data_IF_525166718502
#
_entry.id   IF_525166718502
#
_cell.length_a   1.000
_cell.length_b   1.000
_cell.length_c   1.000
_cell.angle_alpha   90.00
_cell.angle_beta   90.00
_cell.angle_gamma   90.00
#
_symmetry.space_group_name_H-M   'P 1'
#
loop_
_entity.id
_entity.type
_entity.pdbx_description
1 polymer ?
#
# COMPACT_ATOMS: atom_id res chain seq x y z
N UNK A 1 -48.05 -33.79 -11.28
CA UNK A 1 -48.87 -34.14 -11.87
C UNK A 1 -50.18 -33.49 -11.74
N UNK A 2 -50.27 -31.56 -12.00
CA UNK A 2 -49.73 -31.56 -12.99
C UNK A 2 -49.73 -29.69 -13.23
N UNK A 3 -48.62 -29.51 -14.18
CA UNK A 3 -48.90 -28.60 -15.51
C UNK A 3 -49.69 -27.47 -15.78
N UNK A 4 -49.74 -26.14 -15.65
CA UNK A 4 -49.23 -25.06 -16.62
C UNK A 4 -50.19 -24.49 -17.26
N UNK A 5 -50.28 -23.60 -17.14
CA UNK A 5 -50.67 -22.52 -17.95
C UNK A 5 -50.28 -20.91 -17.47
N UNK A 6 -49.06 -20.30 -18.15
CA UNK A 6 -49.19 -19.57 -19.54
C UNK A 6 -49.60 -17.88 -19.25
N UNK A 7 -48.61 -17.18 -19.39
CA UNK A 7 -48.07 -15.83 -19.72
C UNK A 7 -49.32 -15.18 -20.67
N UNK A 8 -49.55 -14.00 -20.66
CA UNK A 8 -49.34 -12.59 -21.46
C UNK A 8 -50.03 -11.14 -20.42
N UNK A 9 -49.42 -10.49 -20.75
CA UNK A 9 -48.82 -9.12 -21.08
C UNK A 9 -50.18 -8.47 -21.42
N UNK A 10 -50.36 -7.07 -21.84
CA UNK A 10 -49.63 -5.56 -21.45
C UNK A 10 -50.31 -4.56 -20.88
N UNK A 11 -49.92 -3.35 -20.98
CA UNK A 11 -50.39 -2.33 -20.65
C UNK A 11 -50.86 -1.36 -19.18
N UNK A 12 -50.06 -0.74 -18.72
CA UNK A 12 -50.16 0.79 -18.94
C UNK A 12 -50.63 1.86 -18.22
N UNK A 13 -50.24 2.64 -17.24
CA UNK A 13 -50.38 3.71 -17.35
C UNK A 13 -49.45 4.37 -15.91
N UNK A 14 -48.88 5.20 -16.69
CA UNK A 14 -48.09 6.76 -16.24
C UNK A 14 -48.73 7.33 -14.72
N UNK A 15 -48.05 7.46 -14.04
CA UNK A 15 -47.59 9.11 -13.39
C UNK A 15 -46.61 8.91 -12.46
N UNK A 16 -46.18 10.10 -12.60
CA UNK A 16 -44.63 10.31 -11.73
C UNK A 16 -44.70 10.74 -10.67
N UNK A 17 -43.39 10.72 -9.76
CA UNK A 17 -42.81 11.51 -9.07
C UNK A 17 -41.73 10.90 -8.16
N UNK A 18 -40.46 11.18 -7.97
CA UNK A 18 -39.66 10.92 -6.47
C UNK A 18 -38.21 10.37 -7.25
N UNK A 19 -37.46 11.78 -7.90
CA UNK A 19 -36.15 11.73 -7.02
C UNK A 19 -35.82 10.74 -6.56
N UNK A 20 -34.19 9.96 -6.76
CA UNK A 20 -33.42 9.68 -6.14
C UNK A 20 -32.52 9.29 -6.65
N UNK A 21 -31.33 10.08 -7.27
CA UNK A 21 -29.74 10.21 -7.59
C UNK A 21 -29.40 8.89 -6.65
N UNK A 22 -28.84 8.27 -7.07
CA UNK A 22 -27.59 6.80 -6.38
C UNK A 22 -26.49 8.02 -6.29
N UNK A 23 -25.65 8.91 -5.53
CA UNK A 23 -24.52 9.47 -5.44
C UNK A 23 -23.63 8.51 -4.97
N UNK A 24 -22.71 8.40 -5.87
CA UNK A 24 -21.62 7.69 -5.82
C UNK A 24 -20.68 8.72 -4.54
N UNK A 25 -20.39 8.25 -3.67
CA UNK A 25 -19.66 8.95 -2.56
C UNK A 25 -18.38 8.40 -3.00
N UNK A 26 -17.50 9.60 -3.86
CA UNK A 26 -16.01 10.09 -3.64
C UNK A 26 -15.20 10.49 -2.39
N UNK A 27 -14.87 9.88 -1.93
CA UNK A 27 -14.06 10.13 -0.44
C UNK A 27 -13.03 10.62 -0.73
N UNK A 28 -12.60 11.74 -1.49
CA UNK A 28 -11.87 12.66 -1.82
C UNK A 28 -12.21 13.76 -0.84
N UNK A 29 -11.12 14.27 0.01
CA UNK A 29 -10.89 15.69 0.27
C UNK A 29 -12.05 15.88 2.34
N UNK A 30 -10.90 15.84 3.17
CA UNK A 30 -11.43 16.99 4.21
C UNK A 30 -9.59 16.72 5.15
N UNK A 31 -8.94 17.79 4.99
CA UNK A 31 -9.05 19.44 5.57
C UNK A 31 -8.45 20.09 4.37
N UNK A 32 -9.72 21.14 4.95
CA UNK A 32 -8.78 22.81 4.09
C UNK A 32 -8.65 23.56 5.79
N UNK A 33 -7.32 23.82 5.45
CA UNK A 33 -6.48 24.72 5.99
C UNK A 33 -6.28 26.40 5.16
N UNK A 34 -7.33 27.42 4.90
CA UNK A 34 -7.20 28.67 4.27
C UNK A 34 -6.13 29.13 4.56
N UNK A 35 -5.47 29.70 3.42
CA UNK A 35 -4.16 30.80 3.12
C UNK A 35 -4.68 31.61 2.33
N UNK A 36 -5.02 32.20 2.52
CA UNK A 36 -5.48 33.53 1.49
C UNK A 36 -4.32 34.22 1.32
N UNK A 37 -3.71 34.58 0.25
CA UNK A 37 -2.65 34.47 -0.35
C UNK A 37 -3.18 34.98 -2.14
N UNK A 38 -3.07 36.52 -2.38
CA UNK A 38 -3.13 36.91 -3.90
C UNK A 38 -2.02 36.77 -4.56
N UNK A 39 -1.89 36.29 -5.67
CA UNK A 39 -0.97 36.26 -7.31
C UNK A 39 -1.05 35.31 -8.29
N UNK A 40 -1.38 35.54 -9.39
CA UNK A 40 -1.35 34.68 -10.36
C UNK A 40 0.17 34.96 -11.23
N UNK A 41 0.75 33.57 -11.21
CA UNK A 41 1.36 32.92 -12.77
C UNK A 41 1.27 32.32 -12.82
N UNK A 42 0.78 31.61 -14.10
CA UNK A 42 0.96 30.35 -14.96
C UNK A 42 2.86 30.03 -15.23
N UNK A 43 3.54 29.05 -14.80
CA UNK A 43 4.34 28.53 -15.22
C UNK A 43 4.65 27.26 -15.18
N UNK A 44 5.31 25.93 -15.89
CA UNK A 44 5.63 24.58 -16.32
C UNK A 44 5.85 23.84 -15.03
N UNK A 45 5.68 22.90 -15.16
CA UNK A 45 6.15 21.85 -14.45
C UNK A 45 7.84 21.52 -15.42
N UNK A 46 8.72 21.88 -13.95
CA UNK A 46 10.08 21.98 -14.17
C UNK A 46 10.56 20.77 -13.65
N UNK A 47 11.45 19.80 -14.46
CA UNK A 47 12.17 18.73 -14.38
C UNK A 47 13.58 19.48 -13.33
N UNK A 48 13.62 18.93 -12.16
CA UNK A 48 14.94 20.07 -11.44
C UNK A 48 15.69 19.27 -11.86
N UNK A 49 17.31 20.04 -11.77
CA UNK A 49 17.96 19.64 -12.58
C UNK A 49 19.25 19.75 -11.32
N UNK A 50 19.32 18.52 -11.51
CA UNK A 50 20.63 17.83 -10.72
C UNK A 50 22.02 19.01 -10.31
N UNK A 51 22.52 19.85 -9.46
CA UNK A 51 23.47 20.44 -9.23
C UNK A 51 24.68 19.57 -8.78
N UNK A 52 25.67 19.29 -9.78
CA UNK A 52 27.10 18.52 -9.61
C UNK A 52 27.55 18.71 -8.72
N UNK A 53 27.60 17.93 -7.15
CA UNK A 53 28.18 17.55 -6.38
C UNK A 53 29.83 16.82 -6.34
N UNK A 54 30.84 16.45 -6.70
CA UNK A 54 31.59 15.65 -6.60
C UNK A 54 31.82 14.92 -4.88
N UNK A 55 31.07 13.51 -4.65
CA UNK A 55 31.51 12.54 -4.17
C UNK A 55 30.91 11.29 -4.80
N UNK A 56 31.38 10.01 -4.64
CA UNK A 56 30.32 9.04 -5.69
C UNK A 56 29.46 8.70 -4.76
N UNK A 57 28.48 9.35 -5.13
CA UNK A 57 27.31 9.54 -4.61
C UNK A 57 26.65 8.32 -5.95
N UNK A 58 26.29 7.00 -4.82
CA UNK A 58 25.41 6.18 -6.20
C UNK A 58 24.31 6.90 -6.60
N UNK A 59 24.21 6.97 -7.98
CA UNK A 59 23.17 7.09 -8.46
C UNK A 59 21.69 6.37 -8.99
N UNK A 60 22.22 5.33 -8.21
CA UNK A 60 20.99 4.05 -7.97
C UNK A 60 19.62 4.44 -7.07
N UNK A 61 18.76 4.40 -7.56
CA UNK A 61 17.56 4.58 -7.43
C UNK A 61 17.38 3.65 -6.04
N UNK A 62 16.42 3.95 -4.86
CA UNK A 62 16.04 3.52 -3.90
C UNK A 62 14.15 3.72 -3.71
N UNK A 63 13.93 3.08 -2.71
CA UNK A 63 12.65 2.94 -2.22
C UNK A 63 12.70 3.17 -0.79
N UNK A 64 11.77 4.19 -0.14
CA UNK A 64 11.47 4.22 1.50
C UNK A 64 10.13 3.93 1.47
N UNK A 65 9.88 3.35 2.10
CA UNK A 65 8.04 3.33 2.83
C UNK A 65 8.00 3.65 4.31
N UNK A 66 7.30 4.63 4.43
CA UNK A 66 7.15 5.04 5.98
C UNK A 66 5.65 4.54 6.37
N UNK A 67 5.39 3.50 7.04
CA UNK A 67 4.26 3.20 7.43
C UNK A 67 4.10 3.17 9.01
N UNK A 68 2.64 3.06 8.92
CA UNK A 68 1.92 2.88 10.62
C UNK A 68 0.57 2.51 11.16
N UNK A 69 0.74 1.57 11.55
CA UNK A 69 -0.84 1.53 12.31
C UNK A 69 -1.54 2.69 12.63
N UNK A 70 -1.21 3.65 13.07
CA UNK A 70 -1.43 4.95 13.45
C UNK A 70 -0.96 6.26 13.13
N UNK A 71 -1.23 7.52 13.56
CA UNK A 71 -1.12 8.66 12.89
C UNK A 71 0.34 8.96 13.20
N UNK A 72 1.30 8.98 12.22
CA UNK A 72 2.61 9.42 12.08
C UNK A 72 2.74 10.59 11.83
N UNK A 73 3.83 11.37 12.44
CA UNK A 73 4.53 12.67 11.51
C UNK A 73 6.09 12.25 11.14
N UNK A 74 6.20 12.72 9.45
CA UNK A 74 7.22 12.37 9.46
C UNK A 74 8.03 13.56 9.17
N UNK A 75 9.63 13.76 8.92
CA UNK A 75 10.63 14.21 8.24
C UNK A 75 11.32 13.58 7.17
N UNK A 76 11.50 13.41 5.93
CA UNK A 76 12.40 12.80 5.53
C UNK A 76 13.55 13.42 4.18
N UNK A 77 15.11 14.00 4.73
CA UNK A 77 15.79 14.95 3.79
C UNK A 77 16.63 14.24 3.45
N UNK A 78 16.93 13.96 1.78
CA UNK A 78 18.21 13.62 1.26
C UNK A 78 19.30 14.79 0.60
N UNK A 79 20.50 14.41 0.52
CA UNK A 79 21.27 15.18 -0.62
C UNK A 79 21.49 14.90 -1.69
N UNK A 80 20.32 14.68 -2.75
CA UNK A 80 20.57 14.31 -3.94
C UNK A 80 18.65 14.15 -4.44
N UNK A 81 17.96 13.05 -5.19
CA UNK A 81 16.88 13.39 -5.78
C UNK A 81 16.04 12.58 -4.77
N UNK A 82 14.64 13.04 -5.06
CA UNK A 82 13.60 12.71 -3.79
C UNK A 82 12.29 13.03 -4.55
N UNK A 83 11.31 11.71 -4.59
CA UNK A 83 10.07 12.04 -5.39
C UNK A 83 9.35 11.09 -4.86
N UNK A 84 8.05 11.41 -4.64
CA UNK A 84 7.01 10.87 -4.21
C UNK A 84 6.15 9.93 -5.20
N UNK A 85 6.40 8.66 -4.98
CA UNK A 85 5.82 7.53 -5.57
C UNK A 85 4.65 7.31 -5.33
N UNK A 86 3.62 7.87 -6.34
CA UNK A 86 2.02 7.45 -6.14
C UNK A 86 1.73 6.44 -7.18
N UNK A 87 2.70 5.78 -7.84
CA UNK A 87 2.12 4.74 -8.42
C UNK A 87 2.16 3.29 -8.13
N UNK A 88 3.09 3.14 -7.36
CA UNK A 88 3.90 1.78 -6.24
C UNK A 88 3.71 1.93 -4.95
N UNK A 89 3.35 0.73 -4.16
CA UNK A 89 3.01 0.05 -2.97
C UNK A 89 1.87 0.17 -2.76
N UNK A 90 0.91 0.14 -3.34
CA UNK A 90 -0.39 0.06 -3.42
C UNK A 90 -0.49 -1.73 -2.99
N UNK A 91 -0.59 -2.20 -1.88
CA UNK A 91 -0.74 -4.04 -1.08
C UNK A 91 -2.11 -3.89 -1.04
N UNK A 92 -3.29 -3.02 -1.00
CA UNK A 92 -4.37 -3.44 -0.68
C UNK A 92 -5.33 -4.22 -1.79
N UNK A 93 -6.16 -5.48 -1.11
CA UNK A 93 -6.54 -6.46 -2.18
C UNK A 93 -7.32 -6.02 -3.01
N UNK A 94 -7.09 -6.68 -4.28
CA UNK A 94 -8.00 -5.98 -5.50
C UNK A 94 -9.76 -6.60 -5.55
N UNK A 95 -10.86 -5.91 -6.44
CA UNK A 95 -12.10 -6.19 -5.74
C UNK A 95 -12.49 -7.25 -6.27
N UNK A 96 -11.19 -8.24 -6.98
CA UNK A 96 -11.95 -9.73 -7.56
C UNK A 96 -10.84 -10.72 -6.58
N UNK A 97 -10.18 -10.48 -5.40
CA UNK A 97 -9.53 -11.60 -4.59
C UNK A 97 -10.71 -11.89 -4.11
N UNK A 98 -11.72 -12.24 -4.35
CA UNK A 98 -12.90 -13.16 -3.09
C UNK A 98 -12.75 -14.36 -2.96
N UNK A 99 -12.28 -14.52 -1.85
CA UNK A 99 -11.97 -15.77 -1.21
C UNK A 99 -13.41 -17.28 -1.86
N UNK A 100 -12.78 -18.40 -2.02
CA UNK A 100 -13.83 -18.75 -2.17
C UNK A 100 -13.50 -20.24 -1.46
N UNK A 101 -14.72 -20.64 -0.80
CA UNK A 101 -15.18 -21.87 -0.16
C UNK A 101 -14.28 -22.95 -0.50
N UNK A 102 -14.12 -24.04 -0.67
CA UNK A 102 -13.53 -25.76 -0.95
C UNK A 102 -15.19 -26.57 -0.69
N UNK A 103 -15.71 -26.63 -1.53
CA UNK A 103 -16.88 -27.35 -1.36
C UNK A 103 -17.12 -28.67 -0.57
N UNK A 104 -15.61 -28.93 0.19
CA UNK A 104 -15.95 -30.34 0.97
C UNK A 104 -14.97 -29.95 2.29
N UNK A 105 -14.72 -28.57 2.32
CA UNK A 105 -14.06 -28.02 3.78
C UNK A 105 -14.49 -26.49 4.09
N UNK A 106 -15.29 -26.56 4.21
CA UNK A 106 -15.95 -24.94 4.55
C UNK A 106 -15.12 -24.12 5.48
N UNK A 107 -14.30 -25.02 6.04
CA UNK A 107 -12.91 -24.04 7.19
C UNK A 107 -12.41 -23.65 6.24
N UNK A 108 -11.99 -24.23 4.81
CA UNK A 108 -10.78 -23.97 4.50
C UNK A 108 -11.46 -22.95 3.31
N UNK A 109 -10.58 -21.81 3.39
CA UNK A 109 -10.92 -20.48 2.05
C UNK A 109 -9.40 -20.70 1.31
N UNK A 110 -9.80 -20.38 0.08
CA UNK A 110 -8.89 -20.16 -0.90
C UNK A 110 -9.05 -18.75 -1.89
N UNK A 111 -7.88 -18.87 -2.20
CA UNK A 111 -7.55 -17.22 -3.26
C UNK A 111 -6.52 -17.75 -4.38
N UNK A 112 -7.16 -17.46 -5.60
CA UNK A 112 -5.63 -17.98 -6.24
C UNK A 112 -6.25 -16.75 -7.41
N UNK A 113 -4.70 -16.07 -7.27
CA UNK A 113 -4.64 -14.82 -8.12
C UNK A 113 -3.42 -14.54 -8.75
N UNK A 114 -3.01 -13.08 -9.32
CA UNK A 114 -1.90 -12.69 -9.86
C UNK A 114 -1.71 -10.76 -9.31
N UNK A 115 -0.36 -10.73 -8.93
CA UNK A 115 0.36 -9.97 -8.37
C UNK A 115 1.26 -9.00 -9.17
N UNK A 116 1.73 -7.63 -8.58
CA UNK A 116 2.83 -6.93 -9.20
C UNK A 116 2.53 -6.56 -10.52
N UNK A 117 3.64 -5.48 -10.38
CA UNK A 117 3.51 -4.91 -12.26
C UNK A 117 3.37 -5.88 -13.05
N UNK A 118 2.92 -5.30 -14.63
CA UNK A 118 2.80 -5.73 -15.64
C UNK A 118 4.54 -6.10 -15.87
N UNK A 119 4.70 -7.19 -17.15
CA UNK A 119 6.23 -7.18 -17.68
C UNK A 119 6.90 -6.14 -17.70
N UNK A 120 6.14 -5.39 -18.29
CA UNK A 120 6.65 -3.63 -19.46
C UNK A 120 6.92 -3.14 -18.08
N UNK A 121 6.61 -2.82 -17.04
CA UNK A 121 6.61 -2.09 -15.66
C UNK A 121 7.73 -2.90 -14.49
N UNK A 122 7.57 -4.33 -14.36
CA UNK A 122 8.60 -4.71 -13.85
C UNK A 122 10.24 -4.81 -13.64
N UNK A 123 10.36 -4.84 -12.21
CA UNK A 123 11.72 -4.87 -11.98
C UNK A 123 12.23 -3.53 -10.93
N UNK A 124 13.20 -2.94 -10.24
CA UNK A 124 13.61 -2.55 -9.53
C UNK A 124 12.60 -2.05 -8.14
N UNK A 125 12.33 -0.94 -8.02
CA UNK A 125 11.42 -0.45 -7.00
C UNK A 125 9.96 -0.36 -7.24
N UNK A 126 9.60 -1.06 -8.29
CA UNK A 126 8.24 -0.94 -8.53
C UNK A 126 7.02 -2.57 -8.27
N UNK A 127 6.79 -2.38 -6.67
CA UNK A 127 6.06 -3.13 -5.90
C UNK A 127 4.80 -2.82 -5.85
N UNK A 128 3.91 -3.95 -6.43
CA UNK A 128 2.48 -3.87 -5.92
C UNK A 128 2.21 -5.29 -5.45
N UNK A 129 0.78 -5.48 -4.75
CA UNK A 129 0.61 -6.22 -4.05
C UNK A 129 -0.66 -6.93 -3.18
N UNK A 130 -1.02 -7.67 -2.40
CA UNK A 130 -2.22 -8.16 -1.97
C UNK A 130 -2.60 -7.98 -0.75
N UNK A 131 -3.09 -8.04 -0.06
CA UNK A 131 -2.74 -7.84 1.71
C UNK A 131 -4.54 -8.50 2.19
N UNK A 132 -4.22 -9.10 2.81
CA UNK A 132 -5.44 -10.20 3.44
C UNK A 132 -5.24 -10.65 4.88
N UNK A 133 -6.84 -10.51 5.71
CA UNK A 133 -6.66 -10.70 7.13
C UNK A 133 -6.90 -11.64 7.11
N UNK A 134 -6.48 -13.00 7.99
CA UNK A 134 -6.01 -14.45 8.15
C UNK A 134 -6.03 -14.64 9.32
N UNK A 135 -6.66 -16.03 9.80
CA UNK A 135 -6.48 -16.53 10.83
C UNK A 135 -5.98 -18.17 10.86
N UNK A 136 -5.36 -18.35 11.87
CA UNK A 136 -4.87 -20.05 12.65
C UNK A 136 -3.81 -20.59 11.60
N UNK A 137 -4.26 -21.07 10.68
CA UNK A 137 -3.31 -21.51 9.21
C UNK A 137 -3.73 -20.91 8.12
N UNK A 138 -2.28 -20.74 7.30
CA UNK A 138 -1.82 -20.08 6.07
C UNK A 138 -0.94 -20.79 5.49
N UNK A 139 -1.66 -21.54 4.08
CA UNK A 139 -0.53 -22.37 3.39
C UNK A 139 -0.80 -21.79 1.89
N UNK A 140 0.98 -20.48 1.48
CA UNK A 140 1.03 -20.14 0.26
C UNK A 140 1.99 -21.05 -0.90
N UNK A 141 0.95 -20.72 -1.85
CA UNK A 141 2.47 -21.29 -3.27
C UNK A 141 2.40 -19.98 -3.88
N UNK A 142 3.59 -19.58 -4.67
CA UNK A 142 3.93 -18.63 -4.95
C UNK A 142 4.30 -19.01 -6.35
N UNK A 143 4.73 -18.45 -7.77
CA UNK A 143 5.23 -19.14 -8.53
C UNK A 143 5.26 -17.19 -9.37
N UNK A 144 7.09 -16.91 -8.44
CA UNK A 144 7.33 -16.17 -9.07
C UNK A 144 8.43 -16.07 -10.54
N UNK A 145 8.45 -15.22 -11.35
CA UNK A 145 9.74 -15.61 -12.38
C UNK A 145 10.98 -14.93 -11.35
N UNK A 146 12.42 -15.65 -11.53
CA UNK A 146 13.91 -15.77 -10.99
C UNK A 146 14.20 -14.52 -11.34
N UNK A 147 14.12 -13.20 -11.94
CA UNK A 147 14.68 -12.16 -12.45
C UNK A 147 13.60 -10.90 -11.45
N UNK A 148 12.71 -11.33 -10.75
CA UNK A 148 11.87 -10.46 -10.04
C UNK A 148 11.79 -11.03 -8.31
N UNK A 149 11.30 -10.29 -7.60
CA UNK A 149 11.48 -10.20 -5.99
C UNK A 149 9.90 -10.62 -6.05
N UNK A 150 9.93 -11.59 -5.08
CA UNK A 150 8.16 -11.66 -4.31
C UNK A 150 8.58 -11.78 -2.64
N UNK A 151 7.71 -10.62 -1.96
CA UNK A 151 7.95 -10.45 -0.82
C UNK A 151 6.75 -10.78 -0.22
N UNK A 152 6.33 -11.28 1.40
CA UNK A 152 5.90 -12.21 1.93
C UNK A 152 5.76 -11.48 3.48
N UNK A 153 4.43 -10.67 3.88
CA UNK A 153 4.85 -10.08 4.76
C UNK A 153 3.48 -10.74 5.89
N UNK A 154 3.59 -11.07 7.05
CA UNK A 154 2.73 -11.63 8.26
C UNK A 154 3.52 -10.79 9.28
N UNK A 155 2.59 -9.67 9.47
CA UNK A 155 1.92 -8.81 10.33
C UNK A 155 3.30 -7.72 10.30
N UNK A 156 3.27 -7.56 9.17
CA UNK A 156 4.38 -6.43 8.75
C UNK A 156 6.26 -7.21 9.00
N UNK A 157 5.84 -8.13 9.36
CA UNK A 157 7.21 -9.05 9.24
C UNK A 157 7.59 -9.57 8.25
N UNK A 158 8.74 -9.90 7.84
CA UNK A 158 9.09 -10.27 6.25
C UNK A 158 8.95 -11.94 6.80
N UNK A 159 9.10 -12.36 5.97
CA UNK A 159 8.52 -14.06 6.63
C UNK A 159 9.00 -14.95 5.01
N UNK A 160 9.43 -16.05 5.03
CA UNK A 160 9.35 -17.04 3.75
C UNK A 160 8.14 -17.98 4.13
N UNK A 161 8.02 -18.26 2.04
CA UNK A 161 7.01 -19.03 2.22
C UNK A 161 6.67 -20.38 2.90
N UNK A 162 7.99 -20.96 3.00
CA UNK A 162 8.25 -22.20 3.96
C UNK A 162 7.76 -21.95 5.65
N UNK A 163 8.67 -20.62 5.84
CA UNK A 163 8.33 -20.61 7.37
C UNK A 163 6.29 -20.37 7.29
N UNK A 164 5.89 -19.76 6.56
CA UNK A 164 4.39 -18.99 6.95
C UNK A 164 3.95 -20.69 6.63
N UNK A 165 4.01 -21.21 5.92
CA UNK A 165 3.86 -22.25 5.76
C UNK A 165 3.52 -23.41 6.57
N UNK A 166 4.15 -23.72 7.72
CA UNK A 166 4.64 -23.92 8.67
C UNK A 166 4.33 -23.43 9.99
N UNK A 167 3.79 -22.59 10.10
CA UNK A 167 3.44 -21.59 11.18
C UNK A 167 1.66 -21.72 11.95
N UNK A 168 1.63 -21.81 13.11
CA UNK A 168 0.26 -21.76 13.35
C UNK A 168 -0.23 -20.42 14.01
N UNK A 169 -0.80 -19.80 13.54
CA UNK A 169 -1.17 -18.45 13.96
C UNK A 169 -1.84 -18.37 15.22
N UNK A 170 -1.40 -18.45 16.42
CA UNK A 170 -2.06 -18.99 17.89
C UNK A 170 -2.50 -17.92 18.49
N UNK A 171 -2.47 -16.37 17.95
CA UNK A 171 -2.75 -15.53 18.65
C UNK A 171 -4.67 -15.35 18.38
N UNK A 172 -5.32 -15.48 19.13
CA UNK A 172 -7.05 -15.17 18.69
C UNK A 172 -7.48 -13.91 18.01
N UNK A 173 -6.51 -13.31 17.71
CA UNK A 173 -6.45 -12.47 16.61
C UNK A 173 -5.82 -12.21 15.37
N UNK A 174 -7.31 -11.67 14.60
CA UNK A 174 -6.76 -11.74 12.42
C UNK A 174 -5.01 -10.95 12.51
N UNK A 175 -4.29 -11.89 11.72
CA UNK A 175 -3.03 -11.35 11.31
C UNK A 175 -3.28 -10.59 9.85
N UNK A 176 -2.32 -9.92 9.51
CA UNK A 176 -2.57 -9.22 8.48
C UNK A 176 -1.28 -10.43 7.54
N UNK A 177 -1.80 -10.98 6.09
CA UNK A 177 -0.70 -11.87 5.30
C UNK A 177 -0.86 -10.35 4.15
N UNK A 178 0.33 -9.92 3.79
CA UNK A 178 0.62 -9.54 2.10
C UNK A 178 1.82 -10.13 1.67
N UNK A 179 1.47 -10.19 0.39
CA UNK A 179 2.20 -10.48 -0.81
C UNK A 179 2.42 -9.59 -1.57
N UNK A 180 3.78 -8.89 -1.64
CA UNK A 180 4.31 -8.11 -2.57
C UNK A 180 5.28 -8.62 -3.69
N UNK A 181 5.06 -7.55 -4.50
CA UNK A 181 5.96 -8.32 -5.60
C UNK A 181 6.48 -6.67 -6.93
N UNK A 182 7.47 -7.16 -7.06
CA UNK A 182 8.05 -6.32 -8.40
C UNK A 182 7.96 -6.74 -9.81
N UNK A 183 7.24 -8.08 -10.00
CA UNK A 183 7.04 -8.33 -11.54
C UNK A 183 5.75 -9.24 -11.22
N UNK A 184 5.07 -9.39 -12.36
CA UNK A 184 3.91 -10.81 -12.45
C UNK A 184 4.43 -12.08 -11.41
N UNK A 185 3.58 -12.20 -10.63
CA UNK A 185 3.51 -12.97 -9.58
C UNK A 185 2.03 -13.77 -9.24
N UNK A 186 2.28 -15.26 -9.88
CA UNK A 186 1.25 -15.69 -9.66
C UNK A 186 0.85 -16.27 -8.19
N UNK A 187 -0.28 -16.12 -7.58
CA UNK A 187 -0.07 -17.23 -6.25
C UNK A 187 -1.46 -18.31 -5.91
N UNK A 188 -1.83 -19.01 -4.80
CA UNK A 188 -2.37 -19.82 -4.47
C UNK A 188 -1.76 -19.42 -2.58
N UNK A 189 -2.92 -19.20 -2.33
CA UNK A 189 -3.62 -18.75 -0.69
C UNK A 189 -4.33 -19.46 -0.14
N UNK A 190 -4.36 -20.70 0.67
CA UNK A 190 -5.39 -21.25 1.28
C UNK A 190 -5.01 -20.63 3.28
N UNK A 191 -6.31 -20.77 3.71
CA UNK A 191 -6.49 -20.39 5.09
C UNK A 191 -7.87 -20.62 5.75
N UNK A 192 -7.46 -21.17 7.20
CA UNK A 192 -8.36 -21.98 7.84
C UNK A 192 -8.33 -21.46 9.20
N UNK A 193 -9.38 -20.91 10.25
CA UNK A 193 -10.40 -20.89 9.40
C UNK A 193 -11.57 -19.75 8.39
N UNK A 194 -10.68 -18.36 9.13
CA UNK A 194 -11.15 -17.07 8.23
C UNK A 194 -10.41 -16.54 7.41
N UNK A 195 -10.54 -15.98 6.45
CA UNK A 195 -9.74 -14.95 5.71
C UNK A 195 -10.74 -14.23 5.03
N UNK A 196 -10.25 -12.87 5.24
CA UNK A 196 -10.86 -11.73 4.39
C UNK A 196 -9.99 -10.68 3.62
N UNK A 197 -10.40 -10.59 2.54
CA UNK A 197 -9.43 -9.05 1.87
C UNK A 197 -9.51 -7.93 2.60
N UNK A 198 -8.25 -7.39 2.16
CA UNK A 198 -7.92 -6.09 3.08
C UNK A 198 -8.06 -5.01 2.30
N UNK A 199 -9.27 -4.34 1.53
CA UNK A 199 -9.56 -3.19 0.70
C UNK A 199 -8.73 -2.02 1.11
N UNK A 200 -8.16 -2.01 2.38
CA UNK A 200 -8.22 -0.70 3.49
C UNK A 200 -6.81 -0.35 3.69
N UNK A 201 -6.33 -1.21 4.66
CA UNK A 201 -5.17 -1.37 4.92
C UNK A 201 -3.82 -1.63 3.78
N UNK A 202 -2.74 -1.46 3.40
CA UNK A 202 -1.60 -1.83 2.53
C UNK A 202 -1.00 -0.52 1.45
N UNK A 203 -2.06 0.31 1.28
CA UNK A 203 -2.01 1.19 0.24
C UNK A 203 -0.74 2.03 1.48
N UNK A 204 0.64 1.87 1.16
CA UNK A 204 1.61 2.95 0.82
C UNK A 204 2.01 3.57 -0.52
N UNK A 205 1.50 3.97 -1.15
CA UNK A 205 1.83 4.96 -2.30
C UNK A 205 1.62 6.52 -1.69
N UNK A 206 2.73 7.41 -1.90
CA UNK A 206 2.45 8.93 -1.27
C UNK A 206 1.31 9.42 -2.40
N UNK A 207 0.57 10.74 -1.36
CA UNK A 207 -0.38 11.16 -2.00
C UNK A 207 0.55 12.40 -2.91
N UNK A 208 -0.71 12.58 -3.35
CA UNK A 208 -0.22 13.85 -4.78
C UNK A 208 0.53 15.26 -3.99
N UNK A 209 -0.02 15.64 -2.34
CA UNK A 209 0.60 16.65 -2.41
C UNK A 209 1.68 16.50 -1.14
N UNK A 210 2.26 15.26 -0.89
CA UNK A 210 3.06 14.80 -0.49
C UNK A 210 4.56 14.98 -1.35
N UNK A 211 4.46 15.75 -2.11
CA UNK A 211 5.71 16.51 -3.28
C UNK A 211 6.66 17.27 -2.20
N UNK A 212 7.86 16.45 -2.42
CA UNK A 212 8.93 17.13 -1.95
C UNK A 212 9.39 18.63 -1.90
N UNK A 213 10.09 19.21 -1.47
CA UNK A 213 10.46 20.58 -1.18
C UNK A 213 11.93 20.92 -1.58
N UNK A 214 12.78 21.77 -2.11
CA UNK A 214 14.14 22.26 -2.16
C UNK A 214 14.62 22.57 -1.51
N UNK A 215 15.24 22.26 -0.86
CA UNK A 215 16.34 23.58 0.34
C UNK A 215 17.03 24.04 0.19
N UNK A 216 17.56 25.27 0.45
CA UNK A 216 18.13 26.73 0.00
C UNK A 216 19.63 25.65 -0.01
N UNK A 217 19.72 24.65 0.75
CA UNK A 217 21.32 24.03 1.00
C UNK A 217 21.53 22.99 -0.53
N UNK A 218 20.31 22.88 -0.96
CA UNK A 218 20.10 22.04 -1.96
C UNK A 218 19.72 20.49 -1.96
N UNK A 219 19.32 20.01 -0.70
CA UNK A 219 18.78 18.67 -0.59
C UNK A 219 17.31 19.04 -1.07
N UNK A 220 16.99 18.21 -0.30
CA UNK A 220 15.21 17.56 -0.66
C UNK A 220 14.27 17.02 0.30
N UNK A 221 13.38 18.15 0.94
CA UNK A 221 12.46 17.21 1.93
C UNK A 221 11.14 16.79 1.93
N UNK A 222 10.70 16.09 2.17
CA UNK A 222 9.38 15.35 2.30
C UNK A 222 8.83 15.43 3.64
N UNK A 223 7.92 16.07 4.39
CA UNK A 223 7.19 16.09 5.48
C UNK A 223 5.58 16.21 5.44
N UNK A 224 5.22 15.57 6.28
CA UNK A 224 3.91 15.00 6.51
C UNK A 224 3.20 14.21 7.53
N UNK A 225 2.35 13.72 7.17
CA UNK A 225 1.14 12.92 8.03
C UNK A 225 1.08 11.67 7.44
N UNK A 226 1.54 10.49 7.98
CA UNK A 226 0.86 9.52 7.36
C UNK A 226 0.28 8.13 8.74
N UNK A 227 -0.23 6.75 8.27
CA UNK A 227 -0.78 5.60 8.84
C UNK A 227 -2.41 6.60 9.23
N UNK A 228 -3.27 5.51 9.72
CA UNK A 228 -4.69 5.71 9.92
C UNK A 228 -4.98 7.17 10.69
N UNK A 229 -5.94 7.76 10.61
CA UNK A 229 -6.47 8.46 11.91
C UNK A 229 -7.02 8.08 12.97
N UNK A 230 -6.83 8.56 14.44
CA UNK A 230 -7.02 7.61 15.34
C UNK A 230 -7.92 7.04 15.70
N UNK A 231 -9.28 7.35 15.13
CA UNK A 231 -10.74 6.43 14.86
C UNK A 231 -10.27 4.97 14.43
N UNK A 232 -9.33 5.06 13.27
CA UNK A 232 -9.41 3.88 12.52
C UNK A 232 -8.05 3.27 12.39
N UNK A 233 -7.18 3.92 13.48
CA UNK A 233 -6.00 3.07 14.32
C UNK A 233 -5.96 1.66 14.79
N UNK A 234 -5.19 0.80 14.96
CA UNK A 234 -4.88 -0.04 15.45
C UNK A 234 -4.35 -1.07 14.53
N UNK A 235 -3.91 -2.14 14.93
CA UNK A 235 -3.02 -3.26 14.48
C UNK A 235 -3.17 -3.96 13.09
N UNK A 236 -4.65 -3.92 13.04
CA UNK A 236 -5.04 -4.59 11.81
C UNK A 236 -4.66 -3.03 10.07
N UNK A 237 -4.90 -2.15 10.52
CA UNK A 237 -4.74 -1.18 9.33
C UNK A 237 -3.11 -0.30 9.46
N UNK A 238 -2.99 -0.77 8.35
CA UNK A 238 -1.32 0.09 8.27
C UNK A 238 -1.64 0.61 6.89
N UNK A 239 -1.08 1.62 7.08
CA UNK A 239 -0.89 2.99 6.25
C UNK A 239 0.36 2.89 6.06
N UNK A 240 0.40 4.14 5.02
CA UNK A 240 2.45 4.59 4.84
C UNK A 240 2.19 5.62 3.52
N UNK A 241 3.38 6.07 3.47
CA UNK A 241 3.70 6.99 2.35
C UNK A 241 5.14 6.39 1.91
N UNK A 242 5.18 6.55 0.29
CA UNK A 242 6.64 5.83 -0.20
C UNK A 242 7.23 6.68 -0.97
N UNK A 243 8.40 7.29 -0.99
CA UNK A 243 9.46 7.81 -1.88
C UNK A 243 10.09 7.03 -2.44
N UNK A 244 10.87 8.01 -3.64
CA UNK A 244 12.15 7.14 -4.45
C UNK A 244 13.01 8.38 -4.74
N UNK A 245 14.24 7.72 -4.08
CA UNK A 245 15.65 8.86 -3.93
C UNK A 245 16.76 7.88 -4.27
N UNK A 246 17.41 8.91 -4.03
CA UNK A 246 19.02 8.91 -4.56
C UNK A 246 20.02 9.77 -3.41
N UNK A 247 21.07 9.32 -2.88
CA UNK A 247 21.97 9.81 -2.31
C UNK A 247 22.03 9.51 -0.95
N UNK A 248 22.68 10.60 0.07
CA UNK A 248 22.59 10.57 1.46
C UNK A 248 21.39 10.68 1.97
N UNK A 249 21.02 10.27 3.26
CA UNK A 249 19.68 10.06 4.37
C UNK A 249 20.15 11.19 5.50
N UNK A 250 20.15 12.72 4.80
CA UNK A 250 20.49 13.71 6.32
C UNK A 250 19.43 13.77 7.37
N UNK A 251 18.05 13.25 7.07
CA UNK A 251 17.11 13.35 8.28
C UNK A 251 16.10 12.08 7.68
N UNK A 252 15.75 11.17 8.78
CA UNK A 252 14.34 10.57 8.46
C UNK A 252 14.18 10.53 10.35
N UNK A 253 12.93 11.56 10.76
CA UNK A 253 12.05 12.22 11.71
C UNK A 253 11.22 11.27 11.57
N UNK A 254 10.47 10.80 12.70
CA UNK A 254 9.85 9.27 12.81
C UNK A 254 8.82 10.09 14.12
N UNK A 255 7.56 10.64 14.62
CA UNK A 255 6.87 10.85 15.56
C UNK A 255 5.49 10.48 15.60
N UNK A 256 5.73 9.25 16.39
CA UNK A 256 3.96 8.21 16.22
C UNK A 256 3.19 9.59 17.51
N UNK A 257 1.96 9.85 17.40
CA UNK A 257 0.79 10.56 18.55
C UNK A 257 0.58 9.47 18.91
N UNK A 258 0.68 8.45 19.80
CA UNK A 258 0.31 7.88 20.55
C UNK A 258 1.56 6.77 20.75
N UNK A 259 2.18 6.34 22.12
CA UNK A 259 2.89 4.90 21.55
C UNK A 259 2.43 3.55 21.87
N UNK A 260 0.93 3.27 21.59
CA UNK A 260 0.30 2.18 21.54
C UNK A 260 0.39 1.65 20.17
N UNK A 261 0.67 2.69 19.44
CA UNK A 261 0.84 2.53 18.00
C UNK A 261 2.30 1.52 17.40
N UNK A 262 2.62 1.37 16.47
CA UNK A 262 3.56 0.59 15.96
C UNK A 262 3.97 1.88 14.31
N UNK A 263 4.95 1.84 14.00
CA UNK A 263 5.76 2.69 12.59
C UNK A 263 6.72 1.24 12.32
N UNK A 264 6.31 1.12 10.81
CA UNK A 264 7.19 0.13 9.87
C UNK A 264 7.65 0.93 9.02
N UNK A 265 9.75 0.82 8.99
CA UNK A 265 10.06 1.29 7.72
C UNK A 265 11.20 0.53 6.52
N UNK A 266 10.55 0.31 5.29
CA UNK A 266 11.24 -0.65 4.58
C UNK A 266 12.31 0.47 3.36
N UNK A 267 13.14 -0.11 3.39
CA UNK A 267 14.21 0.66 2.15
C UNK A 267 14.51 -0.96 1.28
N UNK A 268 13.96 -0.43 0.31
CA UNK A 268 14.01 -1.59 -0.92
C UNK A 268 13.10 -2.49 -0.27
N UNK A 269 12.35 -2.49 -0.29
CA UNK A 269 11.36 -3.55 0.55
C UNK A 269 11.23 -4.15 1.22
N UNK A 270 12.96 -4.18 1.80
CA UNK A 270 12.99 -4.74 3.29
C UNK A 270 12.96 -3.94 4.50
N UNK A 271 12.09 -4.73 5.58
CA UNK A 271 12.02 -4.05 6.73
C UNK A 271 13.08 -3.78 7.53
N UNK A 272 12.87 -2.41 7.80
CA UNK A 272 14.95 -1.74 8.26
C UNK A 272 14.47 -0.74 9.90
N UNK A 273 15.40 -0.61 10.56
CA UNK A 273 14.95 0.06 11.59
C UNK A 273 16.29 1.27 10.84
N UNK A 274 14.78 2.06 11.32
CA UNK A 274 14.79 3.75 10.88
C UNK A 274 16.39 4.58 11.03
N UNK A 275 17.19 4.25 12.13
CA UNK A 275 18.22 4.50 12.47
C UNK A 275 19.38 3.74 11.73
N UNK A 276 19.24 2.86 10.76
CA UNK A 276 20.30 1.83 10.52
C UNK A 276 20.05 2.89 8.69
N UNK A 277 18.62 3.33 8.39
CA UNK A 277 19.01 4.23 7.11
C UNK A 277 19.77 5.50 7.27
N UNK A 278 19.39 6.20 7.94
CA UNK A 278 20.44 7.41 8.29
C UNK A 278 21.86 7.22 8.72
N UNK A 279 22.28 5.72 8.43
CA UNK A 279 23.63 5.67 8.67
C UNK A 279 24.39 5.46 7.42
N UNK A 280 23.39 4.73 6.45
CA UNK A 280 23.78 3.98 5.01
C UNK A 280 23.95 5.67 3.75
N UNK A 281 24.74 5.29 3.43
CA UNK A 281 25.08 6.18 1.82
C UNK A 281 24.49 5.82 1.23
N UNK A 282 23.46 6.15 -0.02
CA UNK A 282 23.24 5.95 -1.14
C UNK A 282 23.55 6.35 -2.18
#
# INVERSE_FOLDING_TARGET
MTRDDLRTAAEDSANPHGDSSGVTFDRRTAIKTAVAGLGAVTLPWGTAAASSRTDTQSDDLHSLMITANGPLEYEFTVDGTLEADTEHGDFSADSDDEPKYVENSPSVYTVIDETGPTLENAGGTAFHGDRFLVDYYAHLTLDAHPDYEANVYLDETLVTVDELNRMQLTDPSLHTLTIAANGPTSYELQVEPEMTPDHKGGNFSADEDDAPTENADGTFTAAGTTGPLSKEAGAKTVLGDRYLFSGSVETLDLQLSDSSHEKYVYLDEKPVNPSVVRQMRF
#
